data_IF_780931276641
#
_entry.id   IF_780931276641
#
_cell.length_a   1.000
_cell.length_b   1.000
_cell.length_c   1.000
_cell.angle_alpha   90.00
_cell.angle_beta   90.00
_cell.angle_gamma   90.00
#
_symmetry.space_group_name_H-M   'P 1'
#
loop_
_entity.id
_entity.type
_entity.pdbx_description
1 polymer ?
#
# COMPACT_ATOMS: atom_id res chain seq x y z
N UNK A 1 3.03 -2.22 12.47
CA UNK A 1 2.44 -3.64 13.18
C UNK A 1 3.76 -4.27 13.83
N UNK A 2 5.02 -4.27 13.49
CA UNK A 2 6.11 -4.77 14.02
C UNK A 2 7.25 -3.76 14.74
N UNK A 3 6.60 -2.21 14.36
CA UNK A 3 7.40 -1.50 14.77
C UNK A 3 7.63 -1.38 16.57
N UNK A 4 8.81 -1.63 17.54
CA UNK A 4 9.12 -1.60 18.41
C UNK A 4 8.62 0.16 19.22
N UNK A 5 8.73 1.27 18.28
CA UNK A 5 8.56 2.29 18.80
C UNK A 5 7.03 2.52 18.85
N UNK A 6 6.55 2.32 17.91
CA UNK A 6 4.89 2.61 17.84
C UNK A 6 4.27 2.14 19.74
N UNK A 7 3.00 3.00 19.88
CA UNK A 7 2.08 2.96 20.65
C UNK A 7 1.01 1.57 20.83
N UNK A 8 0.66 1.01 20.80
CA UNK A 8 -0.29 -0.08 21.26
C UNK A 8 -1.51 0.29 20.49
N UNK A 9 -1.88 1.48 20.93
CA UNK A 9 -3.35 2.58 20.06
C UNK A 9 -2.58 2.50 18.94
N UNK A 10 -2.02 2.99 18.40
CA UNK A 10 -1.65 3.26 17.11
C UNK A 10 -1.27 1.50 16.59
N UNK A 11 -0.61 0.82 16.94
CA UNK A 11 -0.89 -0.92 15.89
C UNK A 11 -2.30 -1.49 16.19
N UNK A 12 -2.89 -1.33 17.01
CA UNK A 12 -3.99 -1.71 17.03
C UNK A 12 -4.94 -0.89 15.76
N UNK A 13 -4.81 0.51 15.84
CA UNK A 13 -5.74 0.87 15.04
C UNK A 13 -5.11 0.85 13.42
N UNK A 14 -3.62 1.01 13.14
CA UNK A 14 -3.27 -0.08 12.01
C UNK A 14 -3.71 -1.44 11.98
N UNK A 15 -3.70 -2.50 12.75
CA UNK A 15 -4.02 -3.69 12.16
C UNK A 15 -6.01 -3.79 12.20
N UNK A 16 -6.68 -3.05 12.86
CA UNK A 16 -7.95 -2.95 12.68
C UNK A 16 -8.01 -2.61 10.76
N UNK A 17 -7.23 -1.64 10.46
CA UNK A 17 -7.86 -1.20 9.00
C UNK A 17 -7.02 -2.13 8.43
N UNK A 18 -6.21 -2.53 8.31
CA UNK A 18 -5.56 -3.76 7.74
C UNK A 18 -6.13 -5.10 7.46
N UNK A 19 -7.61 -5.42 8.57
CA UNK A 19 -8.26 -5.81 7.61
C UNK A 19 -9.28 -5.66 6.57
N UNK A 20 -9.52 -4.51 6.30
CA UNK A 20 -10.99 -3.77 5.70
C UNK A 20 -9.89 -3.14 4.14
N UNK A 21 -8.89 -3.38 4.11
CA UNK A 21 -8.28 -2.51 2.82
C UNK A 21 -6.74 -4.10 2.62
N UNK A 22 -7.29 -3.69 1.04
CA UNK A 22 -5.96 -4.60 0.43
C UNK A 22 -4.15 -3.82 0.52
N UNK A 23 -3.49 -4.15 0.50
CA UNK A 23 -1.82 -3.48 0.88
C UNK A 23 -2.05 -2.65 -0.81
N UNK A 24 -2.37 -1.70 -1.15
CA UNK A 24 -1.59 -1.02 -2.38
C UNK A 24 -0.38 -1.05 -2.52
N UNK A 25 0.18 -0.96 -3.54
CA UNK A 25 1.30 -0.53 -4.30
C UNK A 25 1.68 -0.50 -5.00
N UNK A 26 2.34 0.43 -5.91
CA UNK A 26 2.31 1.63 -6.98
C UNK A 26 3.02 3.22 -6.65
N UNK A 27 3.78 3.87 -7.62
CA UNK A 27 3.99 5.11 -7.85
C UNK A 27 2.33 5.77 -7.72
N UNK A 28 1.98 6.54 -6.50
CA UNK A 28 0.89 7.46 -6.47
C UNK A 28 0.97 8.73 -5.51
N UNK A 29 0.35 9.59 -5.96
CA UNK A 29 0.26 10.87 -4.83
C UNK A 29 -1.14 11.31 -4.98
N UNK A 30 -1.48 11.27 -3.85
CA UNK A 30 -3.31 11.18 -3.73
C UNK A 30 -3.01 12.05 -3.04
N UNK A 31 -4.61 13.27 -3.23
CA UNK A 31 -5.25 14.41 -3.22
C UNK A 31 -6.61 14.06 -2.73
N UNK A 32 -7.32 14.72 -1.34
CA UNK A 32 -8.54 14.30 -1.07
C UNK A 32 -9.49 15.54 -0.36
N UNK A 33 -10.11 15.69 -0.51
CA UNK A 33 -11.21 16.79 0.41
C UNK A 33 -12.84 16.62 0.59
N UNK A 34 -12.65 17.16 1.64
CA UNK A 34 -14.42 16.86 1.92
C UNK A 34 -14.73 18.45 2.23
N UNK A 35 -14.29 19.75 1.71
CA UNK A 35 -14.59 21.01 1.58
C UNK A 35 -13.67 21.67 2.68
N UNK A 36 -13.86 21.43 3.91
CA UNK A 36 -13.24 21.97 4.83
C UNK A 36 -11.82 21.45 5.16
N UNK A 37 -11.60 20.48 4.68
CA UNK A 37 -10.09 19.64 5.03
C UNK A 37 -9.43 19.30 3.35
N UNK A 38 -8.15 19.42 3.34
CA UNK A 38 -7.76 18.84 2.29
C UNK A 38 -6.21 18.41 2.58
N UNK A 39 -6.27 16.94 1.92
CA UNK A 39 -5.13 16.01 2.41
C UNK A 39 -4.16 15.68 1.32
N UNK A 40 -3.24 15.43 1.76
CA UNK A 40 -2.61 14.52 0.77
C UNK A 40 -1.44 13.58 1.30
N UNK A 41 -1.69 12.19 0.56
CA UNK A 41 -0.94 11.16 1.01
C UNK A 41 0.01 10.85 -0.14
N UNK A 42 0.93 10.42 -0.20
CA UNK A 42 2.11 9.34 -0.90
C UNK A 42 2.00 7.74 -0.99
N UNK A 43 2.52 7.02 -1.99
CA UNK A 43 2.59 5.72 -2.07
C UNK A 43 3.51 5.01 -0.92
N UNK A 44 3.32 4.18 -0.02
CA UNK A 44 4.55 3.45 0.19
C UNK A 44 5.70 3.73 0.68
N UNK A 45 6.24 3.75 -0.89
CA UNK A 45 7.58 4.04 -1.23
C UNK A 45 7.63 5.58 -1.59
N UNK A 46 7.16 6.11 -1.47
CA UNK A 46 7.02 7.56 -1.81
C UNK A 46 7.24 7.76 -3.51
N UNK A 47 7.29 6.86 -4.24
CA UNK A 47 7.81 6.54 -5.63
C UNK A 47 7.92 7.93 -6.51
N UNK A 48 6.32 8.53 -6.14
CA UNK A 48 5.63 9.77 -6.65
C UNK A 48 6.03 11.02 -6.12
N UNK A 49 6.87 11.83 -6.50
CA UNK A 49 6.92 12.60 -5.72
C UNK A 49 5.84 13.63 -5.70
N UNK A 50 5.98 14.86 -4.51
CA UNK A 50 5.15 15.64 -4.37
C UNK A 50 5.45 17.00 -3.47
N UNK A 51 5.70 17.69 -3.70
CA UNK A 51 6.06 19.55 -2.99
C UNK A 51 5.48 20.30 -2.94
N UNK A 52 5.31 20.69 -1.61
CA UNK A 52 4.51 22.20 -1.47
C UNK A 52 4.66 23.29 -1.15
N UNK A 53 4.99 24.64 -0.86
CA UNK A 53 5.30 25.47 -0.71
C UNK A 53 3.60 26.18 -0.04
N UNK A 54 4.23 26.95 1.29
CA UNK A 54 3.59 27.86 1.69
C UNK A 54 3.31 29.47 1.41
N UNK A 55 2.85 30.00 1.63
CA UNK A 55 2.87 31.84 0.94
C UNK A 55 2.73 32.54 2.11
N UNK A 56 3.30 33.89 2.18
CA UNK A 56 2.82 35.23 2.94
C UNK A 56 1.42 35.32 3.12
N UNK A 57 0.77 35.24 1.69
CA UNK A 57 -0.52 35.20 1.82
C UNK A 57 -1.56 33.93 1.97
N UNK A 58 -0.91 33.07 2.75
CA UNK A 58 -1.37 31.65 3.90
C UNK A 58 -2.17 30.79 2.09
N UNK A 59 -1.70 31.03 0.61
CA UNK A 59 -1.34 30.29 0.07
C UNK A 59 -1.09 28.95 0.15
N UNK A 60 -1.39 27.46 0.62
CA UNK A 60 -0.30 26.07 0.24
C UNK A 60 -0.82 25.62 -1.01
N UNK A 61 -0.05 25.41 -1.93
CA UNK A 61 0.57 25.08 -3.62
C UNK A 61 0.94 23.43 -3.18
N UNK A 62 0.41 22.78 -3.14
CA UNK A 62 0.70 21.34 -3.57
C UNK A 62 1.00 20.68 -5.04
N UNK A 63 2.04 20.32 -5.79
CA UNK A 63 2.23 19.50 -7.13
C UNK A 63 3.10 18.92 -7.03
N UNK A 64 3.29 17.98 -8.01
CA UNK A 64 4.23 16.81 -8.23
C UNK A 64 5.65 17.02 -8.74
N UNK A 65 5.19 18.62 -9.75
CA UNK A 65 6.56 19.58 -10.48
C UNK A 65 6.53 20.51 -9.84
N UNK A 66 8.33 21.02 -9.95
CA UNK A 66 8.01 22.35 -9.56
C UNK A 66 7.96 23.39 -10.46
N UNK A 67 7.31 24.69 -10.29
CA UNK A 67 7.02 25.78 -11.49
C UNK A 67 6.02 25.23 -12.29
N UNK A 68 4.76 24.86 -11.31
CA UNK A 68 3.65 24.63 -11.96
C UNK A 68 2.45 25.98 -12.11
N UNK A 69 2.97 26.86 -11.39
CA UNK A 69 2.86 28.32 -11.04
C UNK A 69 4.05 29.35 -10.92
N UNK A 70 3.93 30.09 -11.57
CA UNK A 70 4.48 31.34 -11.47
C UNK A 70 4.76 32.10 -9.79
N UNK A 71 5.06 31.97 -8.86
CA UNK A 71 5.20 32.23 -7.73
C UNK A 71 6.50 32.86 -7.31
N UNK A 72 6.47 34.33 -7.12
CA UNK A 72 7.90 34.97 -6.41
C UNK A 72 8.37 33.82 -5.74
N UNK A 73 10.05 33.97 -5.88
CA UNK A 73 10.43 33.40 -4.70
C UNK A 73 10.46 34.03 -3.26
N UNK A 74 10.21 35.02 -3.44
CA UNK A 74 10.80 36.00 -2.10
C UNK A 74 9.19 35.60 -1.24
N UNK A 75 7.94 35.60 -1.98
CA UNK A 75 6.64 35.23 -1.24
C UNK A 75 6.46 34.11 -0.70
N UNK A 76 7.54 32.98 -0.80
CA UNK A 76 7.41 31.32 -0.51
C UNK A 76 8.13 31.47 0.89
N UNK A 77 7.27 31.34 2.00
CA UNK A 77 7.69 31.01 3.61
C UNK A 77 7.89 30.28 3.73
N UNK A 78 7.30 28.33 3.24
CA UNK A 78 7.59 27.38 3.95
C UNK A 78 7.72 26.36 2.35
N UNK A 79 8.95 25.58 2.02
CA UNK A 79 8.85 24.50 1.07
C UNK A 79 9.20 23.44 1.82
N UNK A 80 8.53 22.46 1.24
CA UNK A 80 8.26 21.20 2.23
C UNK A 80 8.60 19.78 0.91
N UNK A 81 8.67 18.80 1.32
CA UNK A 81 8.66 17.94 0.56
C UNK A 81 7.82 17.13 1.41
N UNK A 82 6.58 16.48 0.96
CA UNK A 82 5.72 15.74 1.26
C UNK A 82 6.79 13.91 1.16
N UNK A 83 6.86 13.28 2.58
CA UNK A 83 7.20 12.26 2.31
C UNK A 83 6.51 10.65 2.87
N UNK A 84 6.98 9.81 2.11
CA UNK A 84 6.06 8.87 2.63
C UNK A 84 5.79 8.04 3.58
N UNK A 85 4.88 7.65 4.18
CA UNK A 85 3.69 7.24 5.52
C UNK A 85 3.87 8.37 6.44
N UNK A 86 3.77 9.67 5.79
CA UNK A 86 3.50 10.85 6.20
C UNK A 86 2.45 11.39 5.15
N UNK A 87 1.51 12.04 6.35
CA UNK A 87 0.43 12.80 5.44
C UNK A 87 0.05 14.13 5.75
N UNK A 88 0.12 15.68 4.82
CA UNK A 88 -0.22 16.43 4.75
C UNK A 88 -1.80 17.07 4.90
N UNK A 89 -2.14 17.19 6.19
CA UNK A 89 -3.63 17.64 6.30
C UNK A 89 -3.78 19.10 6.86
N UNK A 90 -4.50 19.89 5.78
CA UNK A 90 -4.68 20.92 5.87
C UNK A 90 -6.05 21.42 6.86
N UNK A 91 -6.46 22.05 7.76
CA UNK A 91 -7.96 22.51 8.34
C UNK A 91 -7.88 24.07 7.60
N UNK A 92 -8.86 24.22 6.41
CA UNK A 92 -8.94 25.45 5.85
C UNK A 92 -9.79 26.24 6.65
N UNK A 93 -10.90 25.72 7.62
CA UNK A 93 -11.75 26.47 8.91
C UNK A 93 -10.68 26.84 9.87
N UNK A 94 -10.01 26.44 10.33
CA UNK A 94 -8.78 26.61 11.00
C UNK A 94 -7.61 27.18 11.07
N UNK A 95 -7.45 27.58 9.90
CA UNK A 95 -5.99 28.37 8.70
C UNK A 95 -4.84 27.01 9.64
N UNK A 96 -4.55 26.44 9.39
CA UNK A 96 -3.55 25.16 9.84
C UNK A 96 -3.27 24.23 9.20
N UNK A 97 -1.88 23.56 9.39
CA UNK A 97 -1.67 22.51 8.63
C UNK A 97 -1.50 21.88 10.08
N UNK A 98 -2.11 20.41 10.02
CA UNK A 98 -2.35 19.74 11.38
C UNK A 98 -0.94 18.75 10.90
N UNK A 99 -0.34 18.55 12.10
CA UNK A 99 0.75 17.33 12.53
C UNK A 99 0.63 15.91 12.08
N UNK A 100 1.40 15.19 11.13
CA UNK A 100 0.88 14.07 11.11
C UNK A 100 1.03 13.10 12.41
N UNK A 101 1.88 13.39 13.26
CA UNK A 101 1.94 12.70 14.40
C UNK A 101 0.17 12.99 15.61
N UNK A 102 -0.10 14.31 15.45
CA UNK A 102 -1.37 14.66 16.09
C UNK A 102 -2.40 14.11 15.65
N UNK A 103 -2.53 14.45 14.19
CA UNK A 103 -3.54 13.15 13.74
C UNK A 103 -3.40 11.54 13.78
N UNK A 104 -2.33 10.82 13.58
CA UNK A 104 -2.57 9.87 14.02
C UNK A 104 -2.65 9.54 15.64
N UNK A 105 -2.26 9.79 16.72
CA UNK A 105 -2.91 10.23 17.55
C UNK A 105 -3.96 10.13 17.92
N UNK A 106 -4.89 11.17 17.13
CA UNK A 106 -6.25 11.26 17.16
C UNK A 106 -7.23 10.18 16.80
N UNK A 107 -6.65 9.46 15.45
CA UNK A 107 -7.60 8.64 15.25
C UNK A 107 -7.07 7.51 16.23
N UNK A 108 -5.95 7.19 16.15
CA UNK A 108 -5.57 5.80 17.47
C UNK A 108 -6.49 5.82 18.40
N UNK A 109 -6.80 6.98 18.70
CA UNK A 109 -7.57 6.90 20.26
C UNK A 109 -8.88 7.09 19.93
N UNK A 110 -9.17 7.07 18.97
CA UNK A 110 -10.94 7.61 18.73
C UNK A 110 -11.67 6.50 18.91
N UNK A 111 -11.16 4.96 19.00
CA UNK A 111 -12.23 4.04 19.63
C UNK A 111 -11.28 2.95 20.29
N UNK A 112 -12.26 1.96 20.55
CA UNK A 112 -11.58 0.81 21.44
C UNK A 112 -10.72 -0.06 20.38
N UNK A 113 -10.02 0.17 19.58
CA UNK A 113 -9.86 -0.88 18.20
C UNK A 113 -8.78 -2.00 19.02
N UNK A 114 -8.48 -1.83 20.12
CA UNK A 114 -7.38 -3.43 20.59
C UNK A 114 -8.86 -4.28 21.22
N UNK A 115 -9.76 -3.76 21.92
CA UNK A 115 -11.07 -4.47 22.13
C UNK A 115 -11.87 -5.28 21.15
N UNK A 116 -11.99 -4.23 20.31
CA UNK A 116 -12.68 -5.04 19.24
C UNK A 116 -11.54 -6.11 18.29
N UNK A 117 -9.98 -6.30 18.36
CA UNK A 117 -9.16 -6.85 17.69
C UNK A 117 -9.61 -7.93 18.39
N UNK A 118 -9.32 -8.02 19.90
CA UNK A 118 -9.24 -8.77 20.82
C UNK A 118 -10.60 -10.03 20.87
N UNK A 119 -11.58 -9.20 20.60
CA UNK A 119 -13.38 -9.91 20.19
C UNK A 119 -13.31 -10.73 19.20
N UNK A 120 -13.06 -10.05 18.32
CA UNK A 120 -13.36 -10.74 16.83
C UNK A 120 -12.45 -11.89 16.12
N UNK A 121 -10.84 -10.75 16.07
CA UNK A 121 -9.50 -11.28 15.17
C UNK A 121 -9.16 -12.63 15.63
N UNK A 122 -9.41 -13.68 14.64
CA UNK A 122 -9.59 -15.14 14.84
C UNK A 122 -8.33 -15.54 14.32
N UNK A 123 -7.13 -16.12 14.83
CA UNK A 123 -5.34 -16.63 14.21
C UNK A 123 -6.02 -17.70 13.48
N UNK A 124 -5.86 -17.59 12.21
CA UNK A 124 -5.68 -19.10 11.21
C UNK A 124 -5.06 -20.38 11.85
N UNK A 125 -4.48 -20.30 12.73
CA UNK A 125 -3.78 -21.44 13.58
C UNK A 125 -4.31 -21.73 14.51
N UNK A 126 -5.56 -21.08 15.19
CA UNK A 126 -6.64 -21.54 16.33
C UNK A 126 -8.17 -22.25 15.30
N UNK A 127 -8.21 -21.48 13.95
CA UNK A 127 -9.01 -22.37 13.09
C UNK A 127 -9.07 -23.63 13.47
N UNK A 128 -10.22 -24.58 13.63
CA UNK A 128 -10.23 -25.71 13.71
C UNK A 128 -10.42 -26.54 12.28
N UNK A 129 -9.77 -26.62 11.11
CA UNK A 129 -8.98 -26.77 9.81
C UNK A 129 -9.56 -27.98 9.56
N UNK A 130 -10.77 -28.57 9.30
CA UNK A 130 -10.46 -30.37 9.11
C UNK A 130 -9.18 -30.51 8.02
N UNK A 131 -8.48 -31.57 8.71
CA UNK A 131 -8.24 -32.09 7.59
C UNK A 131 -8.83 -32.88 6.61
N UNK A 132 -9.01 -32.40 5.05
CA UNK A 132 -9.39 -33.56 4.25
C UNK A 132 -8.05 -34.03 3.89
N UNK A 133 -8.07 -35.32 3.32
CA UNK A 133 -7.09 -35.59 2.51
C UNK A 133 -7.07 -35.40 1.13
N UNK A 134 -5.61 -34.87 1.23
CA UNK A 134 -5.29 -34.73 -0.37
C UNK A 134 -4.94 -35.74 -1.22
N UNK A 135 -5.74 -35.59 -2.48
CA UNK A 135 -6.16 -36.49 -3.37
C UNK A 135 -4.54 -36.88 -3.75
N UNK A 136 -4.12 -38.15 -3.67
CA UNK A 136 -3.02 -38.80 -4.16
C UNK A 136 -3.21 -39.21 -5.52
N UNK A 137 -2.28 -38.44 -6.46
CA UNK A 137 -2.93 -38.64 -7.85
C UNK A 137 -1.64 -39.57 -8.24
N UNK A 138 -1.69 -40.75 -8.92
CA UNK A 138 -0.31 -41.26 -9.99
C UNK A 138 0.55 -40.52 -10.84
N UNK A 139 1.60 -40.62 -10.83
CA UNK A 139 2.31 -39.85 -12.62
C UNK A 139 1.05 -39.21 -13.62
N UNK A 140 0.75 -40.49 -13.92
CA UNK A 140 -0.16 -40.54 -15.54
C UNK A 140 -1.20 -39.65 -15.11
N UNK A 141 -2.25 -39.59 -14.33
CA UNK A 141 -3.48 -39.00 -13.23
C UNK A 141 -2.53 -37.45 -13.35
N UNK A 142 -1.53 -36.69 -12.78
CA UNK A 142 -0.71 -35.82 -12.98
C UNK A 142 -0.42 -35.12 -14.27
N UNK A 143 0.00 -35.89 -14.90
CA UNK A 143 0.66 -35.43 -16.60
C UNK A 143 -0.90 -34.78 -17.29
N UNK A 144 -1.91 -35.77 -16.95
CA UNK A 144 -3.35 -35.31 -17.23
C UNK A 144 -4.19 -34.59 -17.12
N UNK A 145 -3.91 -34.37 -15.96
CA UNK A 145 -3.96 -33.00 -14.95
C UNK A 145 -3.72 -31.95 -15.59
N UNK A 146 -2.16 -31.74 -15.69
CA UNK A 146 -1.37 -30.86 -16.27
C UNK A 146 -1.42 -30.46 -17.90
N UNK A 147 -1.90 -31.27 -18.61
CA UNK A 147 -2.74 -31.27 -19.96
C UNK A 147 -3.94 -30.60 -20.09
N UNK A 148 -4.59 -31.22 -19.16
CA UNK A 148 -6.36 -30.28 -19.16
C UNK A 148 -5.88 -29.04 -18.55
N UNK A 149 -5.18 -28.44 -17.75
CA UNK A 149 -5.23 -27.45 -17.40
C UNK A 149 -4.14 -26.48 -17.78
N UNK A 150 -3.33 -27.00 -18.88
CA UNK A 150 -2.87 -26.32 -19.56
C UNK A 150 -1.05 -25.81 -19.20
N UNK A 151 -0.70 -26.45 -18.44
CA UNK A 151 0.79 -26.41 -18.32
C UNK A 151 1.35 -27.07 -18.90
N UNK A 152 2.82 -26.60 -19.06
CA UNK A 152 3.77 -27.11 -19.60
C UNK A 152 4.91 -27.55 -18.70
N UNK A 153 5.79 -28.59 -19.21
CA UNK A 153 6.83 -28.49 -18.38
C UNK A 153 7.65 -27.97 -17.46
N UNK A 154 7.48 -26.56 -18.41
CA UNK A 154 8.98 -24.93 -17.94
C UNK A 154 7.47 -24.66 -16.90
N UNK A 155 6.81 -24.57 -17.07
CA UNK A 155 5.84 -24.05 -16.02
C UNK A 155 5.85 -24.94 -14.85
N UNK A 156 5.53 -25.52 -14.77
CA UNK A 156 5.70 -27.30 -13.42
C UNK A 156 7.34 -26.84 -12.90
N UNK A 157 8.10 -27.27 -13.64
CA UNK A 157 10.15 -26.92 -13.12
C UNK A 157 10.21 -25.74 -12.93
N UNK A 158 9.86 -24.62 -13.17
CA UNK A 158 10.41 -23.26 -13.12
C UNK A 158 9.42 -22.29 -12.21
N UNK A 159 8.49 -22.86 -12.37
CA UNK A 159 7.28 -21.75 -10.91
C UNK A 159 6.35 -22.68 -10.09
N UNK A 160 5.92 -23.79 -10.60
CA UNK A 160 5.11 -24.71 -9.72
C UNK A 160 6.26 -24.88 -8.56
N UNK A 161 7.29 -26.16 -9.22
CA UNK A 161 8.16 -26.46 -8.39
C UNK A 161 8.84 -25.48 -7.15
N UNK A 162 8.93 -24.41 -7.86
CA UNK A 162 9.98 -23.29 -6.92
C UNK A 162 9.05 -22.47 -5.86
N UNK A 163 7.45 -22.37 -6.20
CA UNK A 163 6.43 -22.36 -5.30
C UNK A 163 6.16 -23.48 -4.08
N UNK A 164 6.48 -24.23 -4.51
CA UNK A 164 5.93 -25.76 -3.71
C UNK A 164 7.54 -25.89 -2.38
N UNK A 165 8.35 -25.78 -3.14
CA UNK A 165 10.27 -25.72 -2.40
C UNK A 165 10.07 -24.44 -1.37
N UNK A 166 9.95 -23.46 -2.01
CA UNK A 166 10.64 -22.19 -1.19
C UNK A 166 9.06 -21.34 -0.70
N UNK A 167 7.73 -21.57 -0.72
CA UNK A 167 6.93 -21.15 -0.61
C UNK A 167 7.04 -19.45 -1.45
N UNK A 168 7.21 -19.27 -2.33
CA UNK A 168 7.47 -18.07 -2.96
C UNK A 168 7.34 -17.97 -4.70
N UNK A 169 6.94 -17.11 -5.35
CA UNK A 169 6.93 -16.99 -6.27
C UNK A 169 7.91 -17.10 -7.11
N UNK A 170 8.04 -18.00 -8.36
CA UNK A 170 9.11 -17.99 -9.56
C UNK A 170 9.32 -16.51 -10.45
N UNK A 171 10.11 -16.06 -9.96
CA UNK A 171 10.22 -14.59 -10.77
C UNK A 171 10.57 -14.50 -12.47
N UNK A 172 11.08 -15.88 -12.65
CA UNK A 172 11.33 -16.25 -14.20
C UNK A 172 10.08 -16.53 -15.14
N UNK A 173 8.90 -16.66 -14.21
CA UNK A 173 7.85 -16.72 -15.20
C UNK A 173 6.75 -14.65 -15.31
N UNK A 174 7.12 -14.26 -14.31
CA UNK A 174 6.29 -13.02 -14.74
C UNK A 174 6.92 -12.01 -15.06
N UNK A 175 7.97 -12.04 -15.36
CA UNK A 175 9.12 -11.30 -16.86
C UNK A 175 8.62 -11.72 -18.08
N UNK A 176 7.78 -13.38 -18.27
CA UNK A 176 7.61 -13.14 -19.77
C UNK A 176 6.04 -13.13 -20.07
N UNK A 177 5.45 -13.51 -18.56
CA UNK A 177 3.50 -13.32 -19.15
C UNK A 177 3.30 -12.34 -18.91
N UNK A 178 3.10 -11.34 -18.40
CA UNK A 178 2.83 -9.80 -17.80
C UNK A 178 3.55 -9.42 -19.01
N UNK A 179 2.82 -8.93 -20.35
CA UNK A 179 3.76 -7.62 -20.87
C UNK A 179 2.98 -6.62 -20.25
N UNK A 180 4.18 -5.65 -19.78
CA UNK A 180 3.70 -4.48 -19.03
C UNK A 180 3.34 -3.49 -20.88
N UNK A 181 2.33 -2.53 -20.65
CA UNK A 181 2.07 -1.58 -21.57
C UNK A 181 3.22 -1.34 -22.04
N UNK A 182 4.59 -1.08 -21.50
CA UNK A 182 5.68 -0.89 -21.97
C UNK A 182 6.27 -1.59 -23.03
N UNK A 183 6.38 -2.71 -22.50
CA UNK A 183 6.87 -3.68 -23.87
C UNK A 183 6.33 -4.27 -25.43
N UNK A 184 5.36 -3.28 -24.97
CA UNK A 184 4.14 -3.28 -26.21
C UNK A 184 4.31 -2.06 -27.51
N UNK A 185 5.35 -1.05 -26.74
CA UNK A 185 5.52 0.76 -27.29
C UNK A 185 6.75 0.01 -27.71
N UNK A 186 7.94 -0.24 -26.87
CA UNK A 186 9.28 -1.32 -27.07
C UNK A 186 9.29 -1.54 -28.71
N UNK A 187 8.27 -2.85 -28.37
CA UNK A 187 8.51 -3.82 -30.00
C UNK A 187 7.91 -2.59 -31.38
N UNK A 188 7.52 -1.40 -31.36
CA UNK A 188 6.95 -0.68 -32.76
C UNK A 188 8.08 -0.14 -33.04
#
# INVERSE_FOLDING_TARGET
>A
VNNNEMSQNKKDFYQYYATMMEPWDGPASILFSDGDVMGAVLDRNGLRPSRYYITEDDNLILSSEVGVLDIDPSKIVMKERLHPGKMLLVDTVAGRVIDDEELKEKYANEHPYGEWLDSNLIALKDLKIPNKDVPKYTAEECTQLQKAFGYSYEDVKTSILTMAKNGGEGIACLLYTSPSPRDVEESR
#
